data_IF_268470585632
#
_entry.id   IF_268470585632
#
_cell.length_a   1.000
_cell.length_b   1.000
_cell.length_c   1.000
_cell.angle_alpha   90.00
_cell.angle_beta   90.00
_cell.angle_gamma   90.00
#
_symmetry.space_group_name_H-M   'P 1'
#
loop_
_entity.id
_entity.type
_entity.pdbx_description
1 polymer ?
#
# COMPACT_ATOMS: atom_id res chain seq x y z
N UNK A 1 14.96 3.42 -51.17
CA UNK A 1 16.01 3.53 -50.52
C UNK A 1 16.57 5.08 -49.89
N UNK A 2 15.88 5.67 -48.72
CA UNK A 2 16.91 6.75 -48.15
C UNK A 2 16.19 6.72 -47.21
N UNK A 3 16.56 6.17 -45.74
CA UNK A 3 16.66 6.57 -44.61
C UNK A 3 16.62 8.22 -44.24
N UNK A 4 16.28 8.83 -43.36
CA UNK A 4 16.70 10.16 -42.52
C UNK A 4 15.51 10.56 -41.30
N UNK A 5 16.51 10.09 -40.30
CA UNK A 5 15.75 10.03 -38.72
C UNK A 5 16.33 11.75 -38.04
N UNK A 6 14.93 12.37 -37.78
CA UNK A 6 15.23 13.46 -37.41
C UNK A 6 14.34 12.68 -35.99
N UNK A 7 14.51 12.38 -34.59
CA UNK A 7 16.22 13.77 -33.94
C UNK A 7 14.79 14.34 -32.79
N UNK A 8 14.32 13.77 -32.03
CA UNK A 8 13.78 13.83 -31.01
C UNK A 8 14.55 14.00 -29.37
N UNK A 9 14.94 15.51 -29.43
CA UNK A 9 15.61 16.00 -28.47
C UNK A 9 14.50 15.54 -26.71
N UNK A 10 14.94 14.37 -26.73
CA UNK A 10 14.55 13.93 -25.08
C UNK A 10 15.15 15.06 -23.90
N UNK A 11 14.14 16.11 -23.21
CA UNK A 11 14.36 16.85 -22.57
C UNK A 11 14.63 16.08 -21.12
N UNK A 12 15.52 15.41 -21.18
CA UNK A 12 16.44 14.85 -19.63
C UNK A 12 15.55 16.18 -18.29
N UNK A 13 14.64 15.71 -18.16
CA UNK A 13 14.29 16.46 -16.55
C UNK A 13 15.22 15.41 -15.50
N UNK A 14 16.14 16.99 -15.30
CA UNK A 14 16.60 16.49 -14.29
C UNK A 14 15.93 16.92 -13.08
N UNK A 15 15.36 15.47 -12.96
CA UNK A 15 14.76 15.05 -10.85
C UNK A 15 15.86 15.70 -10.71
N UNK A 16 15.55 17.26 -9.83
CA UNK A 16 15.99 17.87 -8.50
C UNK A 16 16.24 16.66 -7.77
N UNK A 17 17.23 15.64 -7.27
CA UNK A 17 17.41 15.57 -6.02
C UNK A 17 17.34 16.41 -4.72
N UNK A 18 16.25 17.35 -4.71
CA UNK A 18 15.46 17.49 -3.25
C UNK A 18 15.83 16.32 -2.20
N UNK A 19 16.39 16.23 -1.27
CA UNK A 19 16.10 15.79 -0.40
C UNK A 19 15.10 16.14 0.96
N UNK A 20 13.63 16.11 -0.13
CA UNK A 20 12.81 16.33 0.33
C UNK A 20 12.01 14.92 1.22
N UNK A 21 12.02 15.41 2.76
CA UNK A 21 11.21 14.52 3.75
C UNK A 21 10.77 14.21 3.26
N UNK A 22 10.51 12.14 3.07
CA UNK A 22 10.04 11.34 2.51
C UNK A 22 8.41 11.52 3.13
N UNK A 23 7.47 11.78 1.71
CA UNK A 23 5.82 12.17 2.16
C UNK A 23 5.12 10.87 2.52
N UNK A 24 5.72 10.29 3.89
CA UNK A 24 5.35 8.74 4.59
C UNK A 24 3.73 9.50 4.53
N UNK A 25 2.70 10.07 5.12
CA UNK A 25 1.30 10.42 4.77
C UNK A 25 1.01 9.62 3.66
N UNK A 26 1.29 10.26 2.87
CA UNK A 26 0.71 10.10 1.37
C UNK A 26 0.79 8.43 0.96
N UNK A 27 1.88 7.80 1.80
CA UNK A 27 2.46 6.02 1.50
C UNK A 27 1.68 5.19 2.40
N UNK A 28 1.10 6.31 3.55
CA UNK A 28 -0.01 5.37 4.44
C UNK A 28 -1.33 5.60 3.44
N UNK A 29 -1.92 6.85 3.21
CA UNK A 29 -2.72 6.99 2.44
C UNK A 29 -2.82 5.90 1.12
N UNK A 30 -1.77 5.40 0.13
CA UNK A 30 -1.81 4.93 -0.52
C UNK A 30 -1.80 2.96 0.22
N UNK A 31 -0.84 3.20 0.92
CA UNK A 31 -1.37 1.52 1.92
C UNK A 31 -2.88 1.37 2.07
N UNK A 32 -3.77 1.87 2.85
CA UNK A 32 -4.87 2.07 3.05
C UNK A 32 -6.05 1.85 2.05
N UNK A 33 -5.52 2.88 0.64
CA UNK A 33 -5.71 2.24 -0.37
C UNK A 33 -6.02 1.22 -1.27
N UNK A 34 -4.47 0.10 -0.75
CA UNK A 34 -4.46 -0.92 -1.40
C UNK A 34 -5.23 -1.97 -0.69
N UNK A 35 -4.72 -1.62 0.60
CA UNK A 35 -5.61 -3.05 1.67
C UNK A 35 -6.74 -2.92 1.41
N UNK A 36 -7.69 -1.99 1.33
CA UNK A 36 -9.22 -1.62 1.05
C UNK A 36 -9.84 -2.39 -0.20
N UNK A 37 -8.67 -2.10 -1.34
CA UNK A 37 -8.88 -2.95 -2.54
C UNK A 37 -8.33 -4.53 -2.41
N UNK A 38 -7.95 -4.82 -1.57
CA UNK A 38 -7.22 -6.04 -1.26
C UNK A 38 -8.93 -6.88 -0.72
N UNK A 39 -8.90 -5.85 0.24
CA UNK A 39 -10.09 -6.53 1.21
C UNK A 39 -11.23 -6.92 0.31
N UNK A 40 -11.70 -5.64 -0.51
CA UNK A 40 -12.81 -5.87 -1.83
C UNK A 40 -13.02 -6.58 -2.40
N UNK A 41 -11.61 -7.10 -3.11
CA UNK A 41 -11.53 -8.18 -3.94
C UNK A 41 -11.43 -9.44 -3.67
N UNK A 42 -10.50 -9.59 -2.62
CA UNK A 42 -9.96 -11.23 -1.78
C UNK A 42 -10.44 -11.53 -0.88
N UNK A 43 -11.52 -10.48 0.33
CA UNK A 43 -11.22 -11.30 1.25
C UNK A 43 -13.02 -10.79 1.55
N UNK A 44 -13.79 -10.36 0.99
CA UNK A 44 -15.03 -9.75 1.10
C UNK A 44 -15.77 -10.62 1.11
N UNK A 45 -16.89 -11.27 1.83
CA UNK A 45 -17.88 -12.12 1.80
C UNK A 45 -17.38 -13.36 1.85
N UNK A 46 -15.73 -13.76 1.92
CA UNK A 46 -15.09 -15.18 2.09
C UNK A 46 -14.28 -15.55 3.80
N UNK A 47 -14.64 -14.14 4.15
CA UNK A 47 -14.22 -14.17 5.90
C UNK A 47 -15.26 -14.65 7.02
N UNK A 48 -15.36 -15.62 7.77
CA UNK A 48 -15.77 -16.09 8.45
C UNK A 48 -15.12 -15.96 9.89
N UNK A 49 -15.67 -14.90 10.89
CA UNK A 49 -15.06 -15.72 12.64
C UNK A 49 -14.05 -14.55 12.72
N UNK A 50 -12.90 -14.19 11.88
CA UNK A 50 -12.11 -13.01 11.98
C UNK A 50 -12.51 -11.90 11.96
N UNK A 51 -12.12 -10.97 12.75
CA UNK A 51 -12.53 -9.60 12.92
C UNK A 51 -11.13 -8.65 12.66
N UNK A 52 -10.03 -9.38 12.69
CA UNK A 52 -8.80 -8.45 12.39
C UNK A 52 -7.96 -9.33 10.89
N UNK A 53 -7.66 -8.62 9.99
CA UNK A 53 -6.25 -9.24 8.90
C UNK A 53 -5.80 -8.27 8.59
N UNK A 54 -4.50 -9.24 8.85
CA UNK A 54 -3.25 -8.28 8.50
C UNK A 54 -3.07 -8.96 6.65
N UNK A 55 -2.41 -7.94 6.17
CA UNK A 55 -2.19 -7.63 4.55
C UNK A 55 -0.88 -6.81 4.65
N UNK A 56 0.12 -7.98 4.18
CA UNK A 56 1.48 -7.18 4.12
C UNK A 56 1.62 -6.82 2.77
N UNK A 57 2.42 -5.74 2.81
CA UNK A 57 3.46 -5.63 1.49
C UNK A 57 4.09 -6.98 0.43
N UNK A 58 4.52 -7.63 1.19
CA UNK A 58 4.93 -9.26 0.63
C UNK A 58 3.78 -9.48 -0.11
N UNK A 59 2.29 -9.17 0.50
CA UNK A 59 1.51 -11.32 -0.17
C UNK A 59 0.57 -9.85 -1.13
N UNK A 60 0.59 -8.47 -0.92
CA UNK A 60 0.01 -7.56 -2.17
C UNK A 60 0.96 -7.69 -3.21
N UNK A 61 2.09 -7.77 -2.88
CA UNK A 61 3.82 -7.93 -4.36
C UNK A 61 3.05 -9.43 -4.88
N UNK A 62 3.18 -10.68 -3.79
CA UNK A 62 2.57 -12.13 -4.35
C UNK A 62 1.12 -11.96 -4.90
N UNK A 63 0.10 -11.30 -4.85
CA UNK A 63 -1.05 -11.31 -5.10
C UNK A 63 -1.31 -9.94 -6.52
N UNK A 64 0.29 -9.74 -6.80
CA UNK A 64 0.26 -8.31 -8.07
C UNK A 64 0.13 -7.15 -8.26
N UNK A 65 -0.42 -7.00 -6.46
CA UNK A 65 -0.42 -5.52 -6.84
C UNK A 65 1.02 -4.53 -7.02
N UNK A 66 0.31 -3.23 -7.83
CA UNK A 66 1.89 -2.65 -7.98
C UNK A 66 2.57 -2.02 -6.54
N UNK A 67 3.54 -2.36 -5.66
CA UNK A 67 4.25 -1.66 -4.15
C UNK A 67 5.23 -0.88 -4.54
N UNK A 68 5.72 -0.57 -5.71
CA UNK A 68 6.96 0.07 -6.50
C UNK A 68 7.14 1.61 -5.51
N UNK A 69 6.04 2.05 -5.08
CA UNK A 69 6.14 3.31 -4.02
C UNK A 69 7.01 3.23 -3.11
N UNK A 70 6.41 2.13 -2.16
CA UNK A 70 6.63 1.63 -0.72
C UNK A 70 8.32 1.14 -1.01
N UNK A 71 9.06 0.50 -2.21
CA UNK A 71 9.95 -0.01 -2.41
C UNK A 71 11.03 1.11 -2.49
N UNK A 72 10.77 2.13 -3.17
CA UNK A 72 11.53 3.17 -3.89
C UNK A 72 12.04 4.21 -2.21
N UNK A 73 10.75 4.15 -1.12
CA UNK A 73 11.11 4.82 0.14
C UNK A 73 11.52 3.90 0.92
N UNK A 74 11.84 2.45 0.58
CA UNK A 74 12.83 1.47 1.55
C UNK A 74 12.36 1.12 2.72
N UNK A 75 10.57 0.74 2.39
CA UNK A 75 9.52 0.28 3.21
C UNK A 75 10.02 -1.69 3.39
N UNK A 76 10.09 -1.82 4.65
CA UNK A 76 9.90 -3.30 4.96
C UNK A 76 8.42 -3.86 4.65
N UNK A 77 9.30 -4.95 3.96
CA UNK A 77 7.94 -6.51 3.31
C UNK A 77 7.15 -6.57 4.06
N UNK A 78 7.70 -6.89 5.68
CA UNK A 78 6.62 -6.90 6.98
C UNK A 78 5.47 -5.86 7.07
N UNK A 79 5.96 -4.88 6.71
CA UNK A 79 5.01 -3.77 6.58
C UNK A 79 3.54 -4.34 6.31
N UNK A 80 2.75 -3.57 6.90
CA UNK A 80 1.16 -4.19 7.04
C UNK A 80 0.31 -3.18 7.21
N UNK A 81 -1.17 -3.79 7.04
CA UNK A 81 -2.65 -2.79 7.07
C UNK A 81 -3.49 -3.48 7.80
N UNK A 82 -3.51 -3.62 8.73
CA UNK A 82 -4.54 -4.34 9.47
C UNK A 82 -6.08 -3.75 9.29
N UNK A 83 -6.89 -4.50 8.84
CA UNK A 83 -8.14 -4.70 8.04
C UNK A 83 -8.99 -5.01 9.80
N UNK A 84 -9.88 -4.38 10.16
CA UNK A 84 -10.52 -4.65 11.32
C UNK A 84 -12.13 -4.55 11.23
N UNK A 85 -12.91 -5.82 10.89
CA UNK A 85 -14.37 -5.81 10.91
C UNK A 85 -14.35 -5.65 12.75
N UNK A 86 -16.33 -5.46 12.25
CA UNK A 86 -16.94 -5.85 13.81
C UNK A 86 -17.88 -6.72 13.09
N UNK A 87 -17.72 -7.87 14.20
CA UNK A 87 -18.99 -8.87 13.75
C UNK A 87 -19.77 -9.17 14.97
N UNK A 88 -20.63 -9.34 14.23
CA UNK A 88 -22.16 -10.00 15.34
C UNK A 88 -22.15 -11.41 16.19
N UNK A 89 -22.79 -11.63 16.92
CA UNK A 89 -22.85 -12.68 17.76
C UNK A 89 -22.76 -14.04 17.15
N UNK A 90 -23.35 -14.36 15.51
CA UNK A 90 -23.25 -15.45 14.84
C UNK A 90 -21.62 -15.02 14.27
N UNK A 91 -20.98 -14.58 14.64
CA UNK A 91 -19.39 -14.35 13.67
C UNK A 91 -20.10 -13.56 12.31
N UNK A 92 -20.61 -12.96 12.00
CA UNK A 92 -20.61 -12.75 10.64
C UNK A 92 -20.18 -11.31 10.55
N UNK A 93 -19.75 -10.43 9.69
CA UNK A 93 -19.32 -9.06 9.36
C UNK A 93 -20.89 -8.47 9.02
N UNK A 94 -20.57 -7.23 10.39
CA UNK A 94 -21.37 -6.11 10.17
C UNK A 94 -20.88 -4.58 10.24
N UNK A 95 -21.39 -3.70 9.48
CA UNK A 95 -21.00 -2.68 9.50
C UNK A 95 -19.86 -2.15 8.60
N UNK A 96 -19.45 -0.76 8.99
CA UNK A 96 -18.44 -0.66 8.15
C UNK A 96 -17.13 -1.28 8.91
N UNK A 97 -15.80 -1.23 7.91
CA UNK A 97 -14.52 -1.85 8.20
C UNK A 97 -13.27 -0.42 8.38
N UNK A 98 -12.43 -0.63 9.38
CA UNK A 98 -11.60 0.38 9.78
C UNK A 98 -10.16 -0.60 9.43
N UNK A 99 -8.94 0.60 8.73
CA UNK A 99 -8.08 0.21 8.44
C UNK A 99 -7.19 0.68 9.23
N UNK A 100 -5.92 0.16 10.19
CA UNK A 100 -4.87 1.10 10.37
C UNK A 100 -3.83 0.13 9.55
N UNK A 101 -2.84 1.04 9.56
CA UNK A 101 -1.36 1.41 9.00
C UNK A 101 -0.17 0.79 9.66
N UNK A 102 0.77 0.03 9.65
CA UNK A 102 1.80 -0.35 10.24
C UNK A 102 2.66 -0.32 9.11
N UNK A 103 3.45 1.21 9.33
CA UNK A 103 4.67 0.97 8.48
C UNK A 103 5.63 0.92 9.08
N UNK A 104 6.71 0.49 8.38
CA UNK A 104 8.45 0.76 8.41
C UNK A 104 8.87 0.83 7.61
N UNK A 105 9.58 2.42 7.26
CA UNK A 105 10.26 2.39 6.02
C UNK A 105 12.10 3.56 5.85
N UNK A 106 12.54 2.48 6.29
CA UNK A 106 13.73 3.13 6.55
C UNK A 106 14.31 3.51 8.14
N UNK A 107 14.21 4.79 8.63
CA UNK A 107 13.73 4.99 10.15
C UNK A 107 12.78 5.62 10.17
N UNK A 108 11.67 5.55 9.50
CA UNK A 108 10.19 6.05 10.00
C UNK A 108 9.50 4.56 10.07
N UNK A 109 8.53 4.86 10.95
CA UNK A 109 7.50 4.12 11.51
C UNK A 109 6.33 4.72 11.80
N UNK A 110 4.92 4.32 11.43
CA UNK A 110 3.72 4.51 11.85
C UNK A 110 3.44 4.58 13.40
N UNK A 111 3.51 6.04 13.46
CA UNK A 111 3.27 6.41 15.18
C UNK A 111 1.95 4.84 15.43
N UNK A 112 2.13 4.48 16.75
CA UNK A 112 1.07 3.62 17.49
C UNK A 112 0.35 4.77 18.09
N UNK A 113 -1.08 4.65 17.85
CA UNK A 113 -2.58 5.15 18.45
C UNK A 113 -2.44 5.08 19.59
N UNK A 114 -1.90 5.85 20.43
CA UNK A 114 -2.24 5.33 21.81
C UNK A 114 -3.30 5.03 22.83
#
# INVERSE_FOLDING_TARGET
MKKKILGIAITIMLITVGCGKPNYKQLETDFTSLAKKYYEEQLEGKVLGFDNHKISLEVMEQVGYDITPFTEKNCDKSSYSLIKLTLNEESEVVGDYEVENHLTCGSYSTPEEE
#
